data_IF_985298450138
#
_entry.id   IF_985298450138
#
_cell.length_a   1.000
_cell.length_b   1.000
_cell.length_c   1.000
_cell.angle_alpha   90.00
_cell.angle_beta   90.00
_cell.angle_gamma   90.00
#
_symmetry.space_group_name_H-M   'P 1'
#
loop_
_entity.id
_entity.type
_entity.pdbx_description
1 polymer ?
#
# COMPACT_ATOMS: atom_id res chain seq x y z
N UNK A 1 -34.15 27.12 51.14
CA UNK A 1 -33.80 26.10 52.17
C UNK A 1 -31.88 26.65 52.04
N UNK A 2 -31.21 26.41 52.87
CA UNK A 2 -29.76 26.91 53.29
C UNK A 2 -28.80 25.44 53.25
N UNK A 3 -27.85 25.33 51.98
CA UNK A 3 -26.43 24.44 52.45
C UNK A 3 -25.25 25.11 52.50
N UNK A 4 -24.69 25.13 53.32
CA UNK A 4 -23.58 26.19 53.45
C UNK A 4 -22.58 25.10 52.91
N UNK A 5 -21.29 25.76 52.38
CA UNK A 5 -19.83 25.18 51.63
C UNK A 5 -19.05 25.65 53.55
N UNK A 6 -18.63 24.50 53.59
CA UNK A 6 -17.46 24.08 54.14
C UNK A 6 -16.02 24.28 53.41
N UNK A 7 -15.05 25.02 53.73
CA UNK A 7 -13.97 24.99 53.32
C UNK A 7 -13.15 24.39 53.96
N UNK A 8 -12.45 23.49 53.82
CA UNK A 8 -11.37 22.80 54.53
C UNK A 8 -9.83 23.04 54.46
N UNK A 9 -8.97 24.32 54.79
CA UNK A 9 -7.59 24.83 54.67
C UNK A 9 -6.86 23.29 55.33
N UNK A 10 -5.91 22.95 54.58
CA UNK A 10 -4.30 22.51 54.86
C UNK A 10 -3.07 23.11 54.82
N UNK A 11 -2.71 23.46 56.28
CA UNK A 11 -1.38 23.85 56.62
C UNK A 11 -0.45 23.39 55.76
N UNK A 12 0.49 24.06 55.27
CA UNK A 12 1.49 23.24 55.05
C UNK A 12 3.13 23.98 56.10
N UNK A 13 3.64 22.68 56.31
CA UNK A 13 4.69 22.97 57.65
C UNK A 13 5.91 22.63 56.52
N UNK A 14 6.27 23.82 56.26
CA UNK A 14 7.91 23.58 55.84
C UNK A 14 9.22 23.33 56.56
N UNK A 15 9.83 22.24 56.82
CA UNK A 15 10.61 21.75 57.59
C UNK A 15 12.39 21.77 56.35
N UNK A 16 13.21 22.69 56.98
CA UNK A 16 14.32 23.15 56.18
C UNK A 16 15.24 22.13 56.65
N UNK A 17 16.01 21.13 56.66
CA UNK A 17 17.05 20.57 56.93
C UNK A 17 18.44 20.99 56.19
N UNK A 18 19.02 21.80 56.09
CA UNK A 18 20.95 21.87 55.75
C UNK A 18 21.50 20.23 55.79
N UNK A 19 22.15 19.58 55.10
CA UNK A 19 23.11 19.01 55.11
C UNK A 19 24.67 19.20 54.54
N UNK A 20 25.35 20.12 54.93
CA UNK A 20 26.71 20.06 54.25
C UNK A 20 26.90 18.36 54.21
N UNK A 21 27.55 17.99 53.12
CA UNK A 21 28.36 16.98 53.33
C UNK A 21 28.83 16.65 52.24
N UNK A 22 30.43 17.39 51.89
CA UNK A 22 31.22 17.26 50.96
C UNK A 22 32.00 16.00 50.43
N UNK A 23 31.57 14.84 49.34
CA UNK A 23 32.36 13.89 49.27
C UNK A 23 32.67 13.74 47.77
N UNK A 24 33.72 14.31 47.58
CA UNK A 24 34.44 13.55 46.38
C UNK A 24 34.45 12.03 46.18
N UNK A 25 33.29 11.99 44.98
CA UNK A 25 33.97 10.46 44.61
C UNK A 25 32.93 10.53 43.03
N UNK A 26 33.92 10.42 42.44
CA UNK A 26 33.48 10.18 41.17
C UNK A 26 33.85 8.63 40.87
N UNK A 27 32.53 8.54 41.12
CA UNK A 27 31.89 7.26 40.74
C UNK A 27 31.46 7.05 39.40
N UNK A 28 32.44 6.81 38.22
CA UNK A 28 31.88 6.24 36.72
C UNK A 28 30.68 5.08 37.01
N UNK A 29 29.41 6.02 36.32
CA UNK A 29 28.55 4.81 36.17
C UNK A 29 29.33 4.05 34.53
N UNK A 30 29.09 2.74 34.70
CA UNK A 30 29.38 1.79 33.75
C UNK A 30 28.55 2.35 32.27
N UNK A 31 28.75 3.43 31.04
CA UNK A 31 27.87 3.03 30.21
C UNK A 31 28.01 2.06 29.47
N UNK A 32 26.71 1.01 29.84
CA UNK A 32 25.98 0.08 29.29
C UNK A 32 25.92 0.63 27.93
N UNK A 33 26.18 0.26 26.91
CA UNK A 33 26.37 0.59 25.67
C UNK A 33 25.69 -0.63 25.10
N UNK A 34 24.52 -1.25 25.86
CA UNK A 34 23.75 -2.04 25.11
C UNK A 34 23.09 -1.66 23.68
N UNK A 35 23.35 -2.12 22.59
CA UNK A 35 23.32 -2.25 21.57
C UNK A 35 21.58 -2.41 21.74
N UNK A 36 20.10 -1.13 21.30
CA UNK A 36 19.42 -1.44 21.39
C UNK A 36 18.85 -2.55 20.50
N UNK A 37 18.99 -3.38 21.08
CA UNK A 37 18.34 -4.61 19.83
C UNK A 37 17.03 -4.18 18.93
N UNK A 38 16.97 -3.76 18.05
CA UNK A 38 16.01 -3.08 17.40
C UNK A 38 14.72 -4.43 17.01
N UNK A 39 13.82 -4.29 18.45
CA UNK A 39 12.20 -4.65 18.13
C UNK A 39 12.19 -5.77 16.66
N UNK A 40 12.29 -4.30 16.04
CA UNK A 40 11.53 -4.41 14.51
C UNK A 40 12.75 -4.92 13.80
N UNK A 41 13.20 -5.49 13.19
CA UNK A 41 14.06 -5.41 12.09
C UNK A 41 13.67 -6.15 9.98
N UNK A 42 14.13 -5.03 9.50
CA UNK A 42 14.03 -5.73 8.07
C UNK A 42 14.29 -7.05 7.58
N UNK A 43 13.56 -7.17 6.41
CA UNK A 43 13.52 -8.97 5.61
C UNK A 43 13.63 -9.01 4.79
N UNK A 44 14.09 -9.34 4.27
CA UNK A 44 13.93 -9.63 2.27
C UNK A 44 12.21 -10.38 2.32
N UNK A 45 11.66 -9.43 1.33
CA UNK A 45 10.30 -10.05 1.00
C UNK A 45 9.51 -11.33 0.90
N UNK A 46 10.99 -12.00 0.46
CA UNK A 46 10.89 -13.54 -0.05
C UNK A 46 11.00 -14.38 0.98
N UNK A 47 11.50 -13.81 2.35
CA UNK A 47 11.23 -14.52 3.30
C UNK A 47 9.83 -14.86 4.07
N UNK A 48 8.43 -14.36 3.21
CA UNK A 48 7.45 -14.24 3.99
C UNK A 48 6.82 -15.75 2.94
N UNK A 49 5.99 -16.96 3.79
CA UNK A 49 6.30 -18.11 3.18
C UNK A 49 4.77 -18.31 2.81
N UNK A 50 4.90 -19.46 1.22
CA UNK A 50 3.30 -19.54 0.71
C UNK A 50 3.25 -18.73 -0.22
N UNK A 51 3.74 -17.44 -0.40
CA UNK A 51 3.17 -16.24 -1.12
C UNK A 51 4.48 -16.38 -2.02
N UNK A 52 3.95 -16.65 -3.93
CA UNK A 52 5.04 -15.86 -4.82
C UNK A 52 4.43 -14.43 -5.64
N UNK A 53 4.98 -13.62 -6.37
CA UNK A 53 5.17 -13.04 -6.85
C UNK A 53 5.20 -12.83 -8.18
N UNK A 54 4.64 -12.29 -9.14
CA UNK A 54 4.92 -12.04 -10.60
C UNK A 54 4.25 -11.05 -11.24
N UNK A 55 5.32 -10.72 -12.58
CA UNK A 55 4.71 -9.57 -12.98
C UNK A 55 4.72 -10.27 -14.93
N UNK A 56 3.59 -9.23 -15.13
CA UNK A 56 3.73 -9.28 -16.89
C UNK A 56 3.27 -7.58 -16.90
N UNK A 57 4.10 -7.10 -18.40
CA UNK A 57 4.22 -5.79 -18.72
C UNK A 57 4.09 -5.25 -19.91
N UNK A 58 3.70 -4.20 -20.63
CA UNK A 58 3.89 -3.97 -21.96
C UNK A 58 4.68 -2.60 -21.45
N UNK A 59 5.76 -2.57 -22.12
CA UNK A 59 6.71 -1.38 -21.72
C UNK A 59 6.35 -0.24 -22.55
N UNK A 60 6.05 -0.34 -23.68
CA UNK A 60 5.86 0.27 -24.82
C UNK A 60 4.44 1.26 -24.76
N UNK A 61 3.03 0.33 -24.47
CA UNK A 61 2.42 0.76 -23.81
C UNK A 61 2.02 1.54 -22.64
N UNK A 62 3.17 0.54 -21.45
CA UNK A 62 3.33 1.45 -20.35
C UNK A 62 2.04 1.18 -19.73
N UNK A 63 1.70 0.14 -19.50
CA UNK A 63 0.49 -0.76 -18.73
C UNK A 63 0.97 -2.30 -18.03
N UNK A 64 0.41 -3.12 -17.35
CA UNK A 64 1.09 -4.39 -16.90
C UNK A 64 0.31 -4.95 -15.17
N UNK A 65 0.68 -5.91 -15.34
CA UNK A 65 0.12 -6.80 -13.92
C UNK A 65 0.97 -6.74 -13.20
N UNK A 66 0.61 -7.42 -11.38
CA UNK A 66 1.54 -7.98 -11.18
C UNK A 66 0.25 -9.02 -10.24
N UNK A 67 0.73 -10.51 -9.96
CA UNK A 67 0.16 -11.00 -9.12
C UNK A 67 0.52 -11.80 -7.94
N UNK A 68 -0.17 -11.67 -7.01
CA UNK A 68 0.23 -12.25 -5.49
C UNK A 68 0.00 -13.61 -5.29
N UNK A 69 0.39 -14.24 -5.61
CA UNK A 69 -0.12 -15.84 -5.58
C UNK A 69 -0.25 -16.36 -4.21
N UNK A 70 -1.01 -16.70 -3.73
CA UNK A 70 -1.11 -18.24 -2.51
C UNK A 70 -1.44 -19.68 -3.25
N UNK A 71 -0.57 -20.29 -3.45
CA UNK A 71 -1.17 -21.03 -3.83
C UNK A 71 -1.34 -22.35 -2.77
N UNK A 72 -1.04 -22.34 -1.46
CA UNK A 72 -1.88 -23.18 -0.45
C UNK A 72 -3.04 -22.46 -0.14
N UNK A 73 -3.70 -21.47 -0.68
CA UNK A 73 -4.72 -20.40 -0.03
C UNK A 73 -4.22 -19.55 0.94
N UNK A 74 -5.15 -18.26 1.21
CA UNK A 74 -4.96 -16.97 2.28
C UNK A 74 -5.78 -16.56 2.28
N UNK A 75 -6.77 -16.66 4.15
CA UNK A 75 -7.36 -15.97 4.51
C UNK A 75 -7.17 -14.34 4.24
N UNK A 76 -8.14 -13.93 3.63
CA UNK A 76 -7.85 -12.10 3.44
C UNK A 76 -9.24 -11.38 3.77
N UNK A 77 -8.82 -10.40 4.03
CA UNK A 77 -9.30 -9.09 4.39
C UNK A 77 -9.23 -7.98 3.50
N UNK A 78 -10.10 -6.91 3.44
CA UNK A 78 -10.30 -6.17 2.68
C UNK A 78 -10.72 -4.38 3.21
N UNK A 79 -9.87 -3.67 2.99
CA UNK A 79 -10.74 -2.42 2.98
C UNK A 79 -11.12 -1.28 1.74
N UNK A 80 -12.26 -1.16 1.25
CA UNK A 80 -12.27 -0.36 -0.04
C UNK A 80 -12.54 0.93 0.29
N UNK A 81 -11.62 2.11 0.40
CA UNK A 81 -11.88 3.43 0.38
C UNK A 81 -11.94 4.36 -0.21
N UNK A 82 -11.76 4.26 -1.08
CA UNK A 82 -11.49 4.89 -2.62
C UNK A 82 -13.33 5.25 -2.53
N UNK A 83 -13.52 6.75 -3.55
CA UNK A 83 -14.71 6.79 -3.77
C UNK A 83 -15.13 6.32 -5.81
N UNK A 84 -13.72 5.79 -6.06
CA UNK A 84 -14.28 5.18 -7.48
C UNK A 84 -13.31 4.02 -8.09
N UNK A 85 -13.69 2.79 -6.44
CA UNK A 85 -12.96 1.65 -6.89
C UNK A 85 -13.12 0.48 -8.40
N UNK A 86 -11.85 0.32 -8.98
CA UNK A 86 -12.25 -1.07 -9.96
C UNK A 86 -11.52 -1.85 -9.75
N UNK A 87 -12.71 -2.58 -8.78
CA UNK A 87 -11.99 -4.65 -8.28
C UNK A 87 -13.00 -5.28 -8.99
N UNK A 88 -12.43 -6.57 -8.59
CA UNK A 88 -13.38 -7.88 -9.18
C UNK A 88 -13.28 -8.76 -7.58
N UNK A 89 -14.73 -10.01 -7.29
CA UNK A 89 -14.87 -10.46 -6.48
C UNK A 89 -14.21 -10.36 -4.94
N UNK A 90 -14.36 -9.26 -4.87
CA UNK A 90 -14.04 -8.69 -3.46
C UNK A 90 -15.25 -9.06 -2.25
N UNK A 91 -16.69 -9.47 -2.90
CA UNK A 91 -17.48 -9.64 -1.83
C UNK A 91 -17.09 -11.37 -0.94
N UNK A 92 -16.24 -11.75 -1.75
CA UNK A 92 -15.73 -13.04 -1.28
C UNK A 92 -15.13 -13.03 0.11
N UNK A 93 -14.98 -12.09 0.58
CA UNK A 93 -13.99 -11.28 1.41
C UNK A 93 -14.57 -10.78 2.78
N UNK A 94 -15.91 -9.98 2.28
CA UNK A 94 -16.42 -10.29 3.30
C UNK A 94 -16.52 -10.79 5.01
N UNK A 95 -16.28 -10.19 5.98
CA UNK A 95 -15.85 -11.23 7.61
C UNK A 95 -17.63 -12.23 7.52
N UNK A 96 -18.68 -12.04 7.19
CA UNK A 96 -19.57 -12.54 7.43
C UNK A 96 -20.07 -14.06 6.28
N UNK A 97 -18.87 -13.90 5.32
CA UNK A 97 -19.11 -15.08 4.34
C UNK A 97 -18.20 -16.11 4.61
N UNK A 98 -18.38 -17.69 4.14
CA UNK A 98 -17.40 -18.62 4.28
C UNK A 98 -15.78 -18.21 4.67
N UNK A 99 -15.20 -19.03 5.52
CA UNK A 99 -13.77 -18.69 5.69
C UNK A 99 -13.22 -19.63 4.51
N UNK A 100 -13.25 -19.13 3.38
CA UNK A 100 -12.23 -19.79 2.08
C UNK A 100 -11.24 -18.64 1.87
N UNK A 101 -9.96 -19.33 1.56
CA UNK A 101 -8.45 -18.77 1.75
C UNK A 101 -9.14 -18.65 0.33
N UNK A 102 -8.54 -17.11 -0.60
CA UNK A 102 -8.25 -16.85 -1.92
C UNK A 102 -6.77 -17.34 -2.64
N UNK A 103 -6.80 -17.51 -3.57
CA UNK A 103 -5.51 -18.05 -4.33
C UNK A 103 -4.56 -17.04 -4.82
N UNK A 104 -4.90 -15.83 -5.23
CA UNK A 104 -4.49 -14.55 -5.95
C UNK A 104 -5.15 -13.24 -5.68
N UNK A 105 -4.41 -12.47 -5.32
CA UNK A 105 -5.07 -11.06 -5.31
C UNK A 105 -3.52 -10.51 -6.56
N UNK A 106 -4.95 -9.94 -7.31
CA UNK A 106 -3.96 -9.35 -8.64
C UNK A 106 -4.00 -7.77 -8.75
N UNK A 107 -3.29 -7.21 -9.13
CA UNK A 107 -3.47 -5.99 -9.59
C UNK A 107 -2.71 -5.66 -10.88
N UNK A 108 -3.88 -4.61 -11.23
CA UNK A 108 -3.41 -4.20 -12.72
C UNK A 108 -3.27 -2.98 -13.21
N UNK A 109 -3.03 -2.50 -14.49
CA UNK A 109 -3.29 -1.15 -15.29
C UNK A 109 -4.54 -1.05 -15.75
N UNK A 110 -4.97 0.10 -16.75
CA UNK A 110 -6.30 -0.66 -17.59
C UNK A 110 -7.38 -0.18 -16.96
N UNK A 111 -7.20 0.72 -15.57
CA UNK A 111 -8.40 0.84 -14.82
C UNK A 111 -9.75 -0.63 -15.22
N UNK A 112 -11.22 -0.30 -15.21
CA UNK A 112 -11.97 -1.22 -15.29
C UNK A 112 -11.90 -2.18 -16.37
N UNK A 113 -11.33 -2.00 -17.32
CA UNK A 113 -11.09 -2.86 -18.37
C UNK A 113 -9.52 -3.88 -18.42
N UNK A 114 -8.79 -3.23 -17.44
CA UNK A 114 -7.51 -4.47 -16.45
C UNK A 114 -8.53 -5.17 -16.15
N UNK A 115 -9.19 -5.29 -15.60
CA UNK A 115 -10.12 -6.40 -14.72
C UNK A 115 -10.06 -7.86 -15.38
N UNK A 116 -9.75 -7.92 -16.58
CA UNK A 116 -10.38 -9.20 -17.20
C UNK A 116 -9.01 -9.91 -17.24
N UNK A 117 -7.60 -9.36 -16.86
CA UNK A 117 -6.15 -10.14 -16.60
C UNK A 117 -6.84 -11.19 -15.37
N UNK A 118 -7.68 -11.21 -14.15
CA UNK A 118 -8.09 -12.19 -13.80
C UNK A 118 -8.54 -13.92 -14.07
N UNK A 119 -8.87 -13.85 -15.34
CA UNK A 119 -9.25 -14.86 -15.91
C UNK A 119 -8.21 -15.60 -16.51
N UNK A 120 -7.40 -14.54 -16.70
CA UNK A 120 -5.85 -15.57 -17.10
C UNK A 120 -5.43 -16.14 -16.20
N UNK A 121 -5.47 -15.26 -15.06
CA UNK A 121 -4.66 -15.77 -13.42
C UNK A 121 -5.24 -16.97 -13.26
N UNK A 122 -6.65 -17.00 -13.29
CA UNK A 122 -7.60 -18.28 -12.74
C UNK A 122 -7.64 -19.31 -14.21
N UNK A 123 -7.45 -19.14 -14.82
CA UNK A 123 -6.77 -20.48 -15.68
C UNK A 123 -5.61 -20.82 -15.47
N UNK A 124 -4.61 -19.84 -15.26
CA UNK A 124 -2.99 -20.19 -14.61
C UNK A 124 -2.88 -21.24 -13.81
N UNK A 125 -3.64 -20.69 -12.68
CA UNK A 125 -3.88 -21.26 -11.58
C UNK A 125 -4.42 -22.49 -11.64
N UNK A 126 -5.89 -23.23 -12.09
CA UNK A 126 -6.52 -24.50 -12.35
C UNK A 126 -5.74 -24.88 -13.34
N UNK A 127 -4.55 -24.91 -14.18
CA UNK A 127 -3.60 -25.69 -14.64
C UNK A 127 -2.82 -26.65 -13.78
N UNK A 128 -2.32 -25.73 -13.11
CA UNK A 128 -1.40 -25.72 -12.11
C UNK A 128 -2.34 -26.43 -10.91
N UNK A 129 -3.40 -27.05 -10.83
CA UNK A 129 -3.93 -27.80 -10.09
C UNK A 129 -4.32 -26.60 -8.30
N UNK A 130 -4.25 -25.56 -8.69
CA UNK A 130 -4.71 -24.24 -7.58
C UNK A 130 -5.97 -24.12 -7.53
N UNK A 131 -6.32 -23.95 -6.51
CA UNK A 131 -7.79 -23.58 -6.41
C UNK A 131 -8.80 -24.43 -5.05
N UNK A 132 -10.23 -23.45 -4.82
CA UNK A 132 -11.09 -24.43 -4.40
C UNK A 132 -11.86 -25.93 -4.49
N UNK A 133 -11.46 -26.99 -4.32
CA UNK A 133 -12.03 -28.40 -4.75
C UNK A 133 -13.72 -28.24 -4.68
N UNK A 134 -13.79 -28.42 -5.86
CA UNK A 134 -15.58 -28.32 -5.69
C UNK A 134 -15.72 -30.31 -5.85
N UNK A 135 -15.07 -31.07 -5.79
CA UNK A 135 -15.03 -32.49 -5.98
C UNK A 135 -15.16 -32.83 -7.98
N UNK A 136 -15.84 -31.72 -8.64
CA UNK A 136 -15.40 -31.89 -10.45
C UNK A 136 -14.49 -31.14 -10.87
N UNK A 137 -14.41 -29.47 -10.15
CA UNK A 137 -13.04 -28.88 -10.16
C UNK A 137 -12.71 -28.03 -9.82
N UNK A 138 -11.27 -27.90 -9.42
CA UNK A 138 -10.70 -26.78 -8.94
C UNK A 138 -10.66 -25.34 -9.24
N UNK A 139 -11.64 -24.24 -8.56
CA UNK A 139 -12.11 -23.05 -8.54
C UNK A 139 -10.95 -22.17 -8.11
N UNK A 140 -9.84 -21.74 -8.82
CA UNK A 140 -9.29 -20.35 -8.01
C UNK A 140 -10.27 -19.27 -7.71
N UNK A 141 -10.15 -18.61 -6.11
CA UNK A 141 -10.20 -17.49 -6.01
C UNK A 141 -9.34 -16.74 -5.87
N UNK A 142 -9.63 -15.65 -6.92
CA UNK A 142 -9.16 -14.16 -7.53
C UNK A 142 -9.73 -13.05 -7.40
N UNK A 143 -8.65 -12.17 -6.44
CA UNK A 143 -9.68 -11.17 -6.17
C UNK A 143 -8.48 -9.91 -6.90
N UNK A 144 -8.69 -8.71 -7.30
CA UNK A 144 -8.46 -7.78 -8.15
C UNK A 144 -8.61 -6.76 -8.13
N UNK A 145 -7.78 -5.66 -8.15
CA UNK A 145 -7.86 -4.31 -7.75
C UNK A 145 -6.91 -3.52 -8.61
N UNK A 146 -7.87 -2.37 -9.58
CA UNK A 146 -6.77 -2.19 -10.78
C UNK A 146 -6.35 -0.72 -10.51
N UNK A 147 -5.16 0.04 -10.85
CA UNK A 147 -5.33 1.86 -11.07
C UNK A 147 -5.28 2.54 -12.53
N UNK A 148 -5.65 3.47 -12.55
CA UNK A 148 -5.85 4.26 -13.51
C UNK A 148 -4.68 4.42 -14.29
N UNK A 149 -4.36 4.16 -15.15
CA UNK A 149 -2.46 4.43 -16.21
C UNK A 149 -3.26 4.81 -17.59
N UNK A 150 -4.57 4.81 -17.90
CA UNK A 150 -4.99 5.01 -19.69
C UNK A 150 -4.33 6.57 -19.87
N UNK A 151 -3.99 7.31 -19.02
CA UNK A 151 -3.53 9.19 -19.35
C UNK A 151 -1.63 8.87 -19.33
N UNK A 152 -0.97 7.69 -19.22
CA UNK A 152 0.53 7.15 -20.01
C UNK A 152 0.35 5.94 -20.49
N UNK A 153 1.04 6.55 -21.52
CA UNK A 153 1.84 5.42 -22.49
C UNK A 153 0.29 5.21 -23.98
N UNK A 154 -0.16 4.01 -23.43
CA UNK A 154 -1.44 3.36 -24.43
C UNK A 154 -2.88 3.60 -23.76
N UNK A 155 -3.81 4.12 -24.11
CA UNK A 155 -4.73 3.99 -23.68
C UNK A 155 -5.65 2.30 -24.58
N UNK A 156 -5.33 2.05 -25.56
CA UNK A 156 -6.01 1.33 -26.21
C UNK A 156 -5.11 -0.10 -26.24
N UNK A 157 -4.05 -0.40 -25.75
CA UNK A 157 -3.41 -1.81 -25.19
C UNK A 157 -3.58 -1.84 -22.98
N UNK A 158 -4.02 -3.00 -22.95
CA UNK A 158 -4.43 -2.65 -21.82
C UNK A 158 -4.30 -4.17 -20.93
N UNK A 159 -4.40 -4.61 -19.55
CA UNK A 159 -4.12 -5.71 -19.24
C UNK A 159 -5.29 -6.29 -19.69
N UNK A 160 -4.75 -7.95 -20.44
CA UNK A 160 -6.12 -8.83 -20.66
C UNK A 160 -5.64 -10.02 -20.31
N UNK A 161 -6.54 -11.41 -20.35
CA UNK A 161 -6.24 -12.71 -20.21
C UNK A 161 -4.95 -13.17 -20.04
N UNK A 162 -4.21 -12.96 -21.32
CA UNK A 162 -2.59 -13.26 -21.74
C UNK A 162 -1.84 -12.64 -20.52
N UNK A 163 -1.72 -11.49 -20.38
CA UNK A 163 -1.09 -10.68 -19.40
C UNK A 163 -1.91 -11.03 -18.17
N UNK A 164 -2.82 -10.97 -17.88
CA UNK A 164 -2.79 -11.88 -16.15
C UNK A 164 -2.41 -13.68 -16.21
N UNK A 165 -2.48 -14.43 -17.23
CA UNK A 165 -1.69 -15.43 -17.58
C UNK A 165 -0.18 -15.86 -17.30
N UNK A 166 0.58 -14.81 -18.31
CA UNK A 166 1.81 -14.42 -17.98
C UNK A 166 2.57 -14.34 -16.51
N UNK A 167 2.22 -12.67 -15.89
CA UNK A 167 2.01 -12.63 -14.86
C UNK A 167 1.67 -13.60 -13.55
N UNK A 168 0.94 -14.91 -13.68
CA UNK A 168 0.57 -15.52 -12.99
C UNK A 168 1.91 -16.54 -13.19
N UNK A 169 2.22 -17.04 -14.75
CA UNK A 169 3.10 -17.89 -15.07
C UNK A 169 4.56 -17.81 -14.39
N UNK A 170 4.77 -16.33 -14.27
CA UNK A 170 6.04 -15.94 -13.57
C UNK A 170 6.08 -15.88 -12.05
N UNK A 171 4.64 -15.58 -11.29
CA UNK A 171 4.46 -16.15 -9.82
C UNK A 171 5.53 -17.60 -9.44
N UNK A 172 4.59 -18.14 -10.32
CA UNK A 172 4.73 -20.26 -10.35
C UNK A 172 6.06 -20.42 -10.10
N UNK A 173 6.65 -20.08 -11.45
CA UNK A 173 8.23 -20.52 -11.57
C UNK A 173 9.23 -19.75 -11.20
N UNK A 174 9.17 -18.11 -10.83
CA UNK A 174 10.49 -17.73 -10.91
C UNK A 174 10.40 -16.20 -10.03
N UNK A 175 9.39 -15.94 -10.01
CA UNK A 175 8.26 -14.69 -8.97
C UNK A 175 9.34 -14.53 -7.92
N UNK A 176 9.72 -12.96 -8.28
CA UNK A 176 10.45 -11.85 -7.32
C UNK A 176 9.90 -10.65 -7.25
N UNK A 177 9.60 -10.33 -5.78
CA UNK A 177 9.16 -9.11 -5.71
C UNK A 177 9.98 -7.87 -5.79
N UNK A 178 10.00 -7.09 -6.69
CA UNK A 178 10.79 -6.42 -7.59
C UNK A 178 10.03 -5.04 -7.54
N UNK A 179 10.36 -3.95 -6.92
CA UNK A 179 10.22 -2.52 -6.80
C UNK A 179 10.73 -1.70 -8.14
N UNK A 180 10.01 -0.82 -8.05
CA UNK A 180 10.38 0.02 -9.49
C UNK A 180 8.74 0.44 -10.86
N UNK A 181 8.91 0.37 -11.53
CA UNK A 181 8.01 0.61 -12.57
C UNK A 181 7.86 -0.87 -13.55
N UNK A 182 7.61 -1.80 -12.59
CA UNK A 182 7.28 -3.59 -13.23
C UNK A 182 5.55 -3.57 -12.71
N UNK A 183 5.74 -4.45 -13.54
CA UNK A 183 3.93 -4.97 -13.45
C UNK A 183 2.96 -3.89 -13.75
N UNK A 184 2.19 -4.22 -12.23
CA UNK A 184 0.87 -3.00 -12.37
C UNK A 184 1.71 -1.59 -12.05
N UNK A 185 2.56 -1.19 -11.42
CA UNK A 185 4.03 -0.29 -11.03
C UNK A 185 3.81 0.25 -13.01
N UNK A 186 4.00 -0.30 -13.77
CA UNK A 186 4.45 0.20 -14.86
C UNK A 186 3.75 1.45 -15.40
N UNK A 187 2.47 1.65 -15.34
CA UNK A 187 1.89 3.16 -15.25
C UNK A 187 1.15 4.12 -14.56
N UNK A 188 1.61 3.60 -13.44
CA UNK A 188 1.29 4.24 -12.18
C UNK A 188 2.78 5.96 -12.37
N UNK A 189 1.27 6.97 -11.83
CA UNK A 189 1.56 8.25 -11.90
C UNK A 189 1.21 8.96 -10.73
N UNK A 190 1.81 10.26 -10.09
CA UNK A 190 1.44 10.95 -8.64
C UNK A 190 1.41 11.97 -8.99
N UNK A 191 0.56 13.47 -8.54
CA UNK A 191 0.58 14.57 -8.77
C UNK A 191 0.15 15.14 -9.79
N UNK A 192 -1.56 14.48 -10.21
CA UNK A 192 -1.73 14.55 -11.57
C UNK A 192 -2.89 15.41 -11.67
N UNK A 193 -3.04 16.34 -10.31
CA UNK A 193 -4.30 17.47 -9.82
C UNK A 193 -4.85 18.40 -11.20
N UNK A 194 -3.02 18.88 -11.60
CA UNK A 194 -2.85 19.58 -12.97
C UNK A 194 -2.24 18.61 -14.29
N UNK A 195 -2.82 18.12 -13.99
CA UNK A 195 -2.66 17.21 -15.35
C UNK A 195 -1.43 16.24 -15.61
N UNK A 196 -1.20 15.71 -16.52
CA UNK A 196 0.08 14.48 -16.53
C UNK A 196 1.43 15.08 -16.67
N UNK A 197 1.76 16.62 -17.20
CA UNK A 197 2.84 17.57 -17.56
C UNK A 197 3.54 17.76 -16.38
N UNK A 198 2.33 17.65 -15.51
CA UNK A 198 3.25 18.63 -14.02
C UNK A 198 3.08 17.63 -13.40
N UNK A 199 2.71 15.83 -13.60
CA UNK A 199 3.17 15.13 -12.95
C UNK A 199 4.73 14.05 -12.68
N UNK A 200 4.61 12.94 -11.95
CA UNK A 200 5.69 12.38 -12.04
C UNK A 200 5.59 10.84 -11.78
N UNK A 201 6.93 10.00 -12.40
CA UNK A 201 6.57 8.56 -12.70
C UNK A 201 6.38 8.25 -11.02
N UNK A 202 5.81 7.32 -10.76
CA UNK A 202 5.85 6.14 -9.72
C UNK A 202 5.25 4.75 -9.95
N UNK A 203 5.43 3.56 -9.08
CA UNK A 203 6.01 2.41 -9.36
C UNK A 203 5.00 1.50 -8.48
N UNK A 204 5.64 0.37 -8.54
CA UNK A 204 5.02 -0.60 -7.42
C UNK A 204 6.22 -0.84 -6.31
N UNK A 205 6.07 -1.16 -5.01
CA UNK A 205 7.07 -1.02 -3.95
C UNK A 205 6.95 -1.86 -3.04
N UNK A 206 8.15 -2.40 -2.44
CA UNK A 206 7.84 -3.57 -1.50
C UNK A 206 8.21 -3.48 -0.18
N UNK A 207 8.28 -3.97 1.06
CA UNK A 207 9.16 -3.56 1.93
C UNK A 207 8.82 -4.65 2.99
N UNK A 208 9.30 -5.44 4.07
CA UNK A 208 8.72 -6.53 4.95
C UNK A 208 9.87 -6.35 6.27
N UNK A 209 9.70 -6.81 7.17
CA UNK A 209 9.98 -6.86 8.59
C UNK A 209 9.56 -8.16 9.15
N UNK A 210 10.13 -7.99 10.71
CA UNK A 210 9.95 -8.96 11.51
C UNK A 210 10.00 -8.43 12.89
N UNK A 211 9.33 -8.88 13.59
CA UNK A 211 9.35 -8.86 15.16
C UNK A 211 8.62 -9.92 15.87
N UNK A 212 10.05 -10.61 16.63
CA UNK A 212 9.66 -11.96 17.23
C UNK A 212 9.46 -12.79 15.93
N UNK A 213 8.73 -13.88 16.32
CA UNK A 213 7.89 -14.40 14.92
C UNK A 213 7.25 -14.10 14.14
N UNK A 214 6.37 -12.81 14.22
CA UNK A 214 5.53 -12.21 12.93
C UNK A 214 6.44 -11.72 12.60
N UNK A 215 5.85 -12.25 11.25
CA UNK A 215 6.68 -11.53 9.52
C UNK A 215 5.51 -10.61 9.01
N UNK A 216 5.64 -9.40 8.72
CA UNK A 216 4.82 -8.53 8.06
C UNK A 216 5.70 -7.54 6.44
N UNK A 217 4.87 -8.21 5.56
CA UNK A 217 5.23 -7.38 4.36
C UNK A 217 4.00 -6.38 3.89
N UNK A 218 4.70 -5.60 3.26
CA UNK A 218 3.50 -4.54 2.53
C UNK A 218 4.06 -4.44 0.50
N UNK A 219 3.18 -4.72 -0.07
CA UNK A 219 3.09 -4.17 -1.48
C UNK A 219 1.95 -2.94 -1.79
N UNK A 220 2.80 -1.81 -2.53
CA UNK A 220 1.83 -0.96 -3.10
C UNK A 220 2.13 -0.77 -4.30
N UNK A 221 1.01 0.03 -5.01
CA UNK A 221 1.10 0.43 -6.55
C UNK A 221 0.82 1.79 -6.34
N UNK A 222 1.48 2.88 -6.59
CA UNK A 222 1.29 3.99 -6.15
C UNK A 222 0.59 4.72 -7.17
N UNK A 223 -0.62 4.85 -7.52
CA UNK A 223 -0.96 6.00 -8.39
C UNK A 223 -1.93 7.30 -8.07
N UNK A 224 -1.48 7.80 -7.34
CA UNK A 224 -2.58 8.81 -6.71
C UNK A 224 -2.77 10.10 -7.27
N UNK A 225 -3.56 10.52 -6.80
CA UNK A 225 -3.82 12.41 -7.03
C UNK A 225 -2.74 13.43 -6.28
N UNK A 226 -2.29 12.98 -4.85
CA UNK A 226 -1.32 13.42 -4.33
C UNK A 226 -0.45 13.51 -4.72
N UNK A 227 0.87 14.33 -3.74
CA UNK A 227 2.25 14.50 -3.21
C UNK A 227 2.27 13.32 -2.40
N UNK A 228 3.51 12.65 -2.74
CA UNK A 228 4.48 11.66 -1.56
C UNK A 228 5.51 12.37 -0.93
N UNK A 229 5.15 11.77 0.52
CA UNK A 229 6.06 12.18 1.55
C UNK A 229 6.50 10.99 2.23
N UNK A 230 8.19 11.22 2.27
CA UNK A 230 8.97 9.93 3.13
C UNK A 230 8.47 10.20 4.80
N UNK A 231 8.77 8.77 4.65
CA UNK A 231 8.05 8.32 6.78
C UNK A 231 9.04 8.96 7.55
N UNK A 232 10.22 8.90 7.14
CA UNK A 232 11.05 9.13 7.90
C UNK A 232 11.60 10.93 8.27
N UNK A 233 11.74 11.22 7.21
CA UNK A 233 11.94 12.77 6.73
C UNK A 233 10.48 13.69 7.15
N UNK A 234 9.36 13.49 6.44
CA UNK A 234 8.29 14.14 5.92
C UNK A 234 8.36 15.17 4.89
N UNK A 235 9.63 14.74 3.96
CA UNK A 235 9.68 15.64 2.98
C UNK A 235 9.21 14.93 1.78
N UNK A 236 8.59 15.94 1.11
CA UNK A 236 7.73 15.47 0.20
C UNK A 236 8.86 14.67 -1.24
N UNK A 237 9.21 13.73 -1.72
CA UNK A 237 9.95 12.74 -2.64
C UNK A 237 9.47 12.64 -3.84
N UNK A 238 8.14 12.95 -3.98
CA UNK A 238 7.43 13.12 -5.48
C UNK A 238 6.02 13.45 -5.29
N UNK A 239 5.59 14.15 -6.97
CA UNK A 239 4.03 14.78 -6.86
C UNK A 239 4.02 15.95 -7.52
N UNK A 240 3.42 17.05 -7.07
CA UNK A 240 2.77 17.86 -8.11
C UNK A 240 4.17 19.00 -8.42
N UNK A 241 4.69 19.09 -10.05
CA UNK A 241 5.81 19.77 -10.09
C UNK A 241 4.93 21.40 -10.76
N UNK A 242 5.85 22.61 -10.59
CA UNK A 242 5.31 23.99 -11.15
C UNK A 242 5.10 23.33 -12.66
N UNK A 243 5.03 24.56 -13.48
CA UNK A 243 4.90 23.99 -15.05
C UNK A 243 6.30 23.92 -16.19
N UNK A 244 7.50 24.56 -15.02
CA UNK A 244 8.58 24.42 -16.11
C UNK A 244 9.19 22.90 -15.39
N UNK A 245 8.37 22.70 -14.69
CA UNK A 245 8.61 21.20 -13.69
C UNK A 245 10.38 21.46 -12.70
N UNK A 246 10.71 22.41 -12.43
CA UNK A 246 11.93 22.96 -11.62
C UNK A 246 11.75 23.12 -10.56
N UNK A 247 10.39 22.96 -10.14
CA UNK A 247 10.58 22.62 -8.34
C UNK A 247 8.76 21.75 -8.13
N UNK A 248 8.63 21.59 -6.78
CA UNK A 248 7.94 21.05 -6.60
C UNK A 248 6.71 22.15 -6.36
N UNK A 249 5.12 21.80 -6.44
CA UNK A 249 3.77 22.49 -5.91
C UNK A 249 3.20 21.81 -5.03
N UNK A 250 2.31 22.27 -4.04
CA UNK A 250 1.18 21.56 -2.81
C UNK A 250 0.24 21.51 -3.78
N UNK A 251 -0.03 19.97 -3.77
CA UNK A 251 -1.30 19.52 -4.47
C UNK A 251 -2.59 19.75 -3.77
N UNK A 252 -2.80 19.78 -2.22
CA UNK A 252 -3.55 20.10 -1.37
C UNK A 252 -3.93 21.94 -1.47
N UNK A 253 -2.71 22.36 -1.66
CA UNK A 253 -2.99 23.72 -1.65
C UNK A 253 -3.69 24.51 -3.41
N UNK A 254 -2.83 23.74 -4.14
CA UNK A 254 -3.60 23.75 -5.52
C UNK A 254 -5.62 23.26 -5.49
N UNK A 255 -5.85 22.69 -5.12
CA UNK A 255 -7.12 21.80 -4.62
C UNK A 255 -7.70 22.98 -4.24
N UNK A 256 -7.64 23.63 -2.69
CA UNK A 256 -8.10 24.74 -2.28
C UNK A 256 -8.57 25.98 -3.44
N UNK A 257 -7.57 26.25 -4.37
CA UNK A 257 -7.97 26.80 -5.31
C UNK A 257 -9.35 26.71 -6.13
N UNK A 258 -9.78 25.61 -6.55
CA UNK A 258 -10.50 24.97 -6.79
C UNK A 258 -11.77 25.65 -6.23
N UNK A 259 -12.35 26.94 -6.56
CA UNK A 259 -13.85 27.32 -6.03
C UNK A 259 -14.99 27.05 -6.76
N UNK A 260 -15.18 26.14 -7.62
CA UNK A 260 -16.35 25.60 -7.98
C UNK A 260 -16.08 24.03 -8.77
N UNK A 261 -17.31 23.58 -8.41
CA UNK A 261 -17.25 21.91 -8.68
C UNK A 261 -17.01 22.03 -9.91
N UNK A 262 -15.64 20.80 -10.26
CA UNK A 262 -15.04 20.79 -12.02
C UNK A 262 -14.93 19.74 -12.44
N UNK A 263 -15.07 19.55 -13.59
CA UNK A 263 -14.88 18.07 -14.15
C UNK A 263 -13.79 17.46 -13.78
N UNK A 264 -12.73 18.34 -12.97
CA UNK A 264 -11.21 17.91 -13.56
C UNK A 264 -10.94 16.95 -12.16
N UNK A 265 -12.37 16.16 -11.26
CA UNK A 265 -12.01 14.91 -10.82
C UNK A 265 -12.07 13.81 -11.65
N UNK A 266 -11.95 13.42 -12.61
CA UNK A 266 -11.57 12.46 -13.50
C UNK A 266 -11.38 11.38 -12.54
N UNK A 267 -11.98 10.77 -12.11
CA UNK A 267 -11.98 9.21 -11.39
C UNK A 267 -10.52 8.29 -11.73
N UNK A 268 -9.41 8.93 -11.96
CA UNK A 268 -8.07 8.66 -12.73
C UNK A 268 -7.32 8.43 -11.42
N UNK A 269 -7.13 7.78 -10.34
CA UNK A 269 -6.28 8.13 -9.63
C UNK A 269 -6.60 6.30 -8.45
N UNK A 270 -5.53 6.57 -8.25
CA UNK A 270 -6.07 5.13 -7.02
C UNK A 270 -4.37 4.56 -6.53
N UNK A 271 -4.74 3.89 -4.96
CA UNK A 271 -3.52 3.77 -4.26
C UNK A 271 -4.29 2.30 -4.36
N UNK A 272 -3.19 1.20 -4.50
CA UNK A 272 -3.55 -0.52 -4.28
C UNK A 272 -2.98 -0.89 -3.40
N UNK A 273 -2.85 -1.45 -2.66
CA UNK A 273 -2.13 -2.06 -1.64
C UNK A 273 -2.32 -3.54 -0.96
N UNK A 274 -1.62 -4.35 -0.87
CA UNK A 274 -1.15 -5.34 -0.07
C UNK A 274 -0.67 -5.88 1.44
N UNK A 275 -1.37 -6.19 2.82
CA UNK A 275 -0.97 -6.56 3.49
C UNK A 275 -0.36 -7.85 3.59
N UNK A 276 0.77 -8.54 3.78
CA UNK A 276 1.36 -10.05 3.76
C UNK A 276 1.66 -10.53 5.46
N UNK A 277 0.90 -11.47 5.67
CA UNK A 277 1.38 -11.75 7.33
C UNK A 277 1.48 -12.68 7.75
N UNK A 278 2.52 -13.60 8.07
CA UNK A 278 1.76 -14.97 8.82
C UNK A 278 1.48 -15.28 10.28
N UNK A 279 0.57 -13.87 10.56
CA UNK A 279 0.21 -13.61 12.05
C UNK A 279 -1.25 -14.74 11.78
N UNK A 280 -1.60 -15.50 12.82
CA UNK A 280 -2.77 -15.89 12.39
C UNK A 280 -4.47 -15.22 12.86
N UNK A 281 -4.89 -14.54 12.15
CA UNK A 281 -5.90 -14.10 12.12
C UNK A 281 -6.66 -14.59 10.96
N UNK A 282 -8.29 -14.12 11.72
CA UNK A 282 -9.47 -14.31 10.95
C UNK A 282 -9.85 -12.93 9.79
N UNK A 283 -10.73 -13.61 8.77
CA UNK A 283 -11.31 -12.23 8.15
C UNK A 283 -11.36 -11.00 8.69
N UNK A 284 -12.02 -10.72 9.60
CA UNK A 284 -12.34 -9.81 10.49
C UNK A 284 -11.21 -8.88 11.16
N UNK A 285 -10.52 -10.01 11.62
CA UNK A 285 -8.82 -9.27 12.26
C UNK A 285 -8.12 -8.88 10.98
N UNK A 286 -8.44 -9.52 10.22
CA UNK A 286 -7.68 -9.33 8.90
C UNK A 286 -7.91 -7.64 7.94
N UNK A 287 -9.78 -8.05 7.61
CA UNK A 287 -9.84 -6.80 7.88
C UNK A 287 -9.75 -5.35 8.27
N UNK A 288 -9.76 -5.50 9.94
CA UNK A 288 -9.04 -4.35 10.67
C UNK A 288 -7.60 -3.94 10.30
N UNK A 289 -6.85 -5.53 10.44
CA UNK A 289 -5.25 -4.52 9.44
C UNK A 289 -5.68 -3.87 8.44
N UNK A 290 -6.46 -4.18 7.35
CA UNK A 290 -6.36 -3.64 6.35
C UNK A 290 -6.49 -2.06 6.30
N UNK A 291 -7.60 -2.17 7.47
CA UNK A 291 -8.24 -0.54 7.61
C UNK A 291 -7.04 0.33 8.30
N UNK A 292 -6.35 -0.56 9.40
CA UNK A 292 -5.38 0.61 10.04
C UNK A 292 -4.04 1.16 9.07
N UNK A 293 -3.78 -0.36 7.95
CA UNK A 293 -2.62 0.02 7.06
C UNK A 293 -3.26 0.76 5.89
N UNK A 294 -4.12 1.51 6.51
CA UNK A 294 -4.79 2.77 5.29
C UNK A 294 -4.72 4.35 5.83
N UNK A 295 -4.06 3.89 7.27
CA UNK A 295 -3.13 5.16 7.77
C UNK A 295 -2.09 5.38 7.05
N UNK A 296 -1.70 4.37 6.80
CA UNK A 296 -0.01 4.63 5.68
C UNK A 296 -0.68 5.50 4.39
N UNK A 297 -1.69 5.36 4.18
CA UNK A 297 -1.91 6.46 2.52
C UNK A 297 -2.16 8.20 3.24
N UNK A 298 -2.92 8.05 4.58
CA UNK A 298 -2.75 9.55 4.56
C UNK A 298 -1.94 10.15 5.78
N UNK A 299 -0.86 9.14 5.85
CA UNK A 299 0.49 9.79 6.39
C UNK A 299 1.80 10.55 5.52
N UNK A 300 1.43 9.34 4.27
CA UNK A 300 2.33 9.27 3.00
C UNK A 300 1.90 9.97 1.56
N UNK A 301 0.73 10.01 1.46
CA UNK A 301 -0.04 10.91 0.41
C UNK A 301 -1.12 12.21 0.35
N UNK A 302 -0.74 13.07 -0.12
CA UNK A 302 -1.72 14.26 0.40
C UNK A 302 -2.17 14.93 -1.02
N UNK A 303 -3.19 15.32 -1.24
CA UNK A 303 -4.45 14.67 -0.68
C UNK A 303 -4.93 13.24 -1.10
N UNK A 304 -5.32 12.31 -0.16
CA UNK A 304 -5.83 10.86 -0.51
C UNK A 304 -7.05 10.20 0.14
N UNK A 305 -7.69 9.58 -0.69
CA UNK A 305 -8.81 8.90 -0.06
C UNK A 305 -10.04 10.36 -0.94
N UNK A 306 -9.71 10.78 -2.31
CA UNK A 306 -11.09 11.74 -2.63
C UNK A 306 -11.86 10.70 -3.65
N UNK A 307 -12.75 11.59 -4.08
CA UNK A 307 -13.98 10.75 -4.60
C UNK A 307 -13.28 10.41 -5.96
N UNK A 308 -12.52 10.95 -6.36
CA UNK A 308 -11.48 10.27 -7.64
C UNK A 308 -10.39 9.19 -7.21
N UNK A 309 -10.35 8.84 -6.33
CA UNK A 309 -9.34 7.68 -6.00
C UNK A 309 -9.81 6.23 -5.69
N UNK A 310 -9.43 5.49 -6.10
CA UNK A 310 -10.18 3.93 -6.14
C UNK A 310 -9.17 3.01 -5.00
N UNK A 311 -9.13 3.81 -3.91
CA UNK A 311 -8.16 2.91 -3.23
C UNK A 311 -8.19 1.91 -2.26
N UNK A 312 -7.53 0.97 -1.96
CA UNK A 312 -7.78 -0.33 -1.94
C UNK A 312 -6.71 -1.29 -1.61
N UNK A 313 -6.64 -1.60 -0.16
CA UNK A 313 -5.89 -2.34 0.60
C UNK A 313 -6.42 -3.85 1.11
N UNK A 314 -5.84 -4.78 0.79
CA UNK A 314 -6.08 -6.16 0.87
C UNK A 314 -5.14 -6.80 2.56
N UNK A 315 -6.03 -7.29 3.37
CA UNK A 315 -4.40 -8.02 4.22
C UNK A 315 -4.70 -9.12 4.34
N UNK A 316 -3.47 -10.38 4.03
CA UNK A 316 -3.69 -11.99 3.62
C UNK A 316 -2.48 -12.62 4.73
N UNK A 317 -3.41 -13.71 5.60
CA UNK A 317 -2.62 -14.22 6.45
C UNK A 317 -1.79 -15.58 5.63
N UNK A 318 -0.74 -15.96 5.33
CA UNK A 318 -0.08 -17.40 4.51
C UNK A 318 1.37 -17.98 5.44
N UNK A 319 1.63 -19.14 4.86
CA UNK A 319 2.39 -19.32 5.57
C UNK A 319 2.49 -20.21 6.78
N UNK A 320 3.93 -19.81 7.82
CA UNK A 320 3.79 -21.14 9.47
C UNK A 320 2.83 -19.87 10.07
N UNK A 321 1.77 -19.97 10.56
CA UNK A 321 1.14 -19.23 11.43
C UNK A 321 1.41 -19.09 12.80
N UNK A 322 1.77 -17.73 13.04
CA UNK A 322 1.87 -17.44 14.80
C UNK A 322 1.07 -16.81 15.26
N UNK A 323 0.75 -16.68 16.65
CA UNK A 323 -0.34 -15.58 17.60
C UNK A 323 0.25 -14.51 17.33
N UNK A 324 -0.35 -13.10 17.34
CA UNK A 324 0.13 -11.81 17.65
C UNK A 324 -1.16 -11.33 17.54
N UNK A 325 -0.77 -9.94 18.34
CA UNK A 325 -1.93 -9.04 18.36
C UNK A 325 -2.33 -8.19 17.35
N UNK A 326 -3.42 -7.78 17.09
CA UNK A 326 -3.91 -7.32 16.45
C UNK A 326 -3.95 -5.75 16.02
N UNK A 327 -3.92 -5.14 17.30
CA UNK A 327 -3.23 -4.12 17.68
C UNK A 327 -1.91 -3.28 16.92
N UNK A 328 -1.01 -4.32 17.76
CA UNK A 328 0.44 -4.12 17.23
C UNK A 328 0.61 -4.86 15.68
N UNK A 329 0.28 -5.64 15.34
CA UNK A 329 -0.20 -6.09 13.32
C UNK A 329 -0.50 -4.62 12.74
N UNK A 330 -1.47 -4.46 13.12
CA UNK A 330 -1.82 -3.37 12.55
C UNK A 330 -1.58 -2.02 12.35
N UNK A 331 -0.78 -1.89 13.50
CA UNK A 331 0.32 -0.48 13.70
C UNK A 331 1.75 -0.55 12.49
N UNK A 332 1.55 -1.76 13.17
CA UNK A 332 3.20 -2.42 11.60
C UNK A 332 2.56 -2.37 10.15
N UNK A 333 1.92 -2.97 10.17
CA UNK A 333 1.32 -3.02 8.96
C UNK A 333 0.93 -1.33 8.34
N UNK A 334 0.82 -0.61 8.72
CA UNK A 334 0.80 0.96 8.64
C UNK A 334 2.10 1.64 8.38
N UNK A 335 3.07 1.11 9.22
CA UNK A 335 4.47 1.46 8.96
C UNK A 335 5.25 0.80 7.78
N UNK A 336 5.25 -0.60 7.47
CA UNK A 336 5.56 -1.16 6.87
C UNK A 336 4.93 -0.86 5.44
N UNK A 337 3.63 -0.18 5.40
CA UNK A 337 2.98 0.13 3.70
C UNK A 337 3.35 1.39 3.77
N UNK A 338 3.88 2.17 4.56
CA UNK A 338 4.65 3.26 4.20
C UNK A 338 6.17 3.65 3.39
N UNK A 339 6.88 2.60 4.13
CA UNK A 339 7.78 2.06 3.21
C UNK A 339 7.99 1.63 2.28
N UNK A 340 7.07 0.09 1.87
CA UNK A 340 6.70 0.09 0.77
C UNK A 340 6.03 1.31 -0.34
N UNK A 341 5.30 2.45 0.08
CA UNK A 341 5.03 3.45 -0.93
C UNK A 341 6.26 4.60 -1.16
N UNK A 342 7.14 4.89 -0.22
CA UNK A 342 7.77 5.12 -0.41
C UNK A 342 9.73 4.42 -1.77
N UNK A 343 9.38 3.02 -1.59
CA UNK A 343 10.01 2.17 -1.89
C UNK A 343 9.68 2.40 -3.71
N UNK A 344 8.12 2.44 -3.76
CA UNK A 344 7.68 2.58 -5.01
C UNK A 344 8.13 3.58 -6.08
N UNK A 345 8.66 4.93 -5.16
CA UNK A 345 8.98 6.52 -5.62
C UNK A 345 10.44 5.96 -5.85
N UNK A 346 10.72 5.72 -5.01
CA UNK A 346 12.56 6.02 -5.01
C UNK A 346 13.00 4.70 -6.14
N UNK A 347 12.21 3.85 -6.53
CA UNK A 347 12.45 2.67 -7.31
C UNK A 347 12.32 3.05 -9.07
N UNK A 348 10.90 3.87 -9.03
CA UNK A 348 10.89 4.15 -10.65
C UNK A 348 11.26 5.63 -10.71
N UNK A 349 12.50 6.03 -10.37
CA UNK A 349 12.58 7.47 -10.81
C UNK A 349 13.43 7.59 -12.74
N UNK A 350 12.61 8.05 -13.03
CA UNK A 350 12.71 8.63 -14.37
C UNK A 350 13.19 9.55 -14.84
N UNK A 351 13.70 10.16 -16.35
CA UNK A 351 14.30 11.19 -16.33
C UNK A 351 12.50 12.12 -17.33
N UNK A 352 12.90 13.49 -16.87
CA UNK A 352 11.79 14.32 -17.56
C UNK A 352 11.51 13.88 -19.04
N UNK A 353 12.45 14.00 -19.74
CA UNK A 353 12.00 13.69 -21.26
C UNK A 353 12.01 12.30 -21.68
N UNK A 354 11.94 11.68 -20.87
CA UNK A 354 11.23 10.20 -21.05
C UNK A 354 10.09 10.20 -20.23
N UNK A 355 10.21 10.75 -18.98
CA UNK A 355 8.56 10.65 -18.72
C UNK A 355 7.77 12.00 -19.49
N UNK A 356 8.00 12.76 -20.07
CA UNK A 356 6.85 13.47 -20.65
C UNK A 356 6.46 12.99 -22.16
N UNK A 357 7.48 12.03 -22.49
CA UNK A 357 7.58 11.57 -24.74
C UNK A 357 6.44 10.44 -23.87
N UNK A 358 5.48 9.51 -22.88
CA UNK A 358 5.07 9.06 -22.21
C UNK A 358 3.40 9.50 -22.11
N UNK A 359 3.47 10.83 -21.59
CA UNK A 359 1.82 11.64 -21.41
C UNK A 359 1.26 11.80 -22.54
N UNK A 360 -0.01 11.74 -22.08
CA UNK A 360 -1.43 11.61 -23.01
C UNK A 360 -1.54 13.08 -22.68
N UNK A 361 -1.88 14.11 -23.63
CA UNK A 361 -3.07 14.80 -23.93
C UNK A 361 -4.52 14.81 -23.97
N UNK A 362 -5.16 15.59 -23.15
CA UNK A 362 -6.62 15.77 -23.43
C UNK A 362 -6.86 15.68 -24.62
N UNK A 363 -7.77 14.95 -25.51
CA UNK A 363 -8.29 15.85 -26.22
C UNK A 363 -9.17 16.99 -26.40
N UNK A 364 -8.81 17.88 -26.97
CA UNK A 364 -9.19 19.14 -26.77
C UNK A 364 -10.97 18.79 -26.92
N UNK A 365 -11.59 18.92 -26.00
CA UNK A 365 -13.36 19.19 -26.25
C UNK A 365 -13.41 19.72 -27.55
N UNK A 366 -13.95 19.47 -28.33
CA UNK A 366 -14.72 20.18 -29.97
C UNK A 366 -16.35 20.67 -29.26
#
# INVERSE_FOLDING_TARGET
MNLTFRAARILLMSSLLVFTGVMNGTASMPRASAEEETLVKPIPFSSLEDVRIGNAQDDKAKTGVTVICFPKGAKTGVDISGGGPASRETPVLDPIKEDIGIHAIVFSGGSAYGLAASDGVMQCLEENGIGYDTGFARVPLVVQSAIYDLSYGSASVRPDKKMGYDACKNALENGRPISGSVGAGTGATVGKLCGMEQSMKSGIGYYAVQTGNLKIGAVAVVNALGDIYAPASGKKIAGLLNKDRSAFTDSAAELYRIAKPSDLFNRTNTTIGAIITNGNFDKAGLTLIAVQARNAYARSIKPVGTLADGDTIYAASCGKMVAADLNMAGTLAADVMQKAIENAILASKMDDTEYLSHCRKLPVKK
#
